data_IF_215572100611
#
_entry.id   IF_215572100611
#
_cell.length_a   1.000
_cell.length_b   1.000
_cell.length_c   1.000
_cell.angle_alpha   90.00
_cell.angle_beta   90.00
_cell.angle_gamma   90.00
#
_symmetry.space_group_name_H-M   'P 1'
#
loop_
_entity.id
_entity.type
_entity.pdbx_description
1 polymer ?
#
# COMPACT_ATOMS: atom_id res chain seq x y z
N UNK A 1 22.30 7.37 -28.65
CA UNK A 1 22.55 7.58 -27.49
C UNK A 1 21.85 7.82 -26.43
N UNK A 2 21.34 6.05 -25.92
CA UNK A 2 20.30 5.82 -25.05
C UNK A 2 20.61 6.10 -23.48
N UNK A 3 19.96 6.47 -23.18
CA UNK A 3 19.80 6.56 -21.68
C UNK A 3 17.89 6.67 -20.97
N UNK A 4 18.12 5.09 -21.13
CA UNK A 4 16.72 4.76 -20.25
C UNK A 4 17.00 4.74 -18.57
N UNK A 5 17.05 5.39 -18.22
CA UNK A 5 17.07 5.53 -16.51
C UNK A 5 16.04 4.81 -16.23
N UNK A 6 16.42 3.36 -15.83
CA UNK A 6 15.38 2.23 -15.40
C UNK A 6 15.42 2.61 -13.14
N UNK A 7 14.49 3.10 -12.74
CA UNK A 7 13.82 3.14 -11.47
C UNK A 7 14.16 1.81 -10.76
N UNK A 8 14.91 1.76 -10.35
CA UNK A 8 15.19 0.64 -9.03
C UNK A 8 13.59 0.06 -8.65
N UNK A 9 12.82 -1.25 -9.52
CA UNK A 9 11.93 -1.33 -9.08
C UNK A 9 11.81 -2.61 -7.47
N UNK A 10 11.20 -1.92 -6.64
CA UNK A 10 10.79 -3.26 -5.52
C UNK A 10 11.79 -3.57 -4.80
N UNK A 11 12.31 -3.18 -3.28
CA UNK A 11 12.06 -3.73 -2.45
C UNK A 11 11.73 -3.13 -1.25
N UNK A 12 10.90 -3.83 -0.65
CA UNK A 12 10.96 -3.30 1.29
C UNK A 12 9.96 -4.33 1.80
N UNK A 13 10.67 -5.95 1.59
CA UNK A 13 10.36 -6.85 2.60
C UNK A 13 10.67 -6.22 4.03
N UNK A 14 9.80 -5.71 4.86
CA UNK A 14 9.87 -5.46 6.32
C UNK A 14 9.00 -6.18 6.75
N UNK A 15 9.88 -7.44 7.63
CA UNK A 15 9.26 -7.75 9.02
C UNK A 15 8.47 -8.53 8.93
N UNK A 16 8.21 -9.62 9.01
CA UNK A 16 6.78 -10.46 9.39
C UNK A 16 6.72 -10.37 11.27
N UNK A 17 6.20 -9.01 11.06
CA UNK A 17 5.72 -9.28 12.77
C UNK A 17 4.35 -8.58 12.59
N UNK A 18 3.54 -9.17 13.76
CA UNK A 18 2.28 -8.92 13.78
C UNK A 18 1.30 -8.81 12.66
N UNK A 19 0.44 -10.18 12.24
CA UNK A 19 -0.55 -9.77 11.14
C UNK A 19 -1.79 -9.26 11.82
N UNK A 20 -1.65 -7.46 11.76
CA UNK A 20 -2.68 -6.73 12.09
C UNK A 20 -3.72 -7.26 10.53
N UNK A 21 -4.38 -8.07 10.76
CA UNK A 21 -5.38 -8.79 9.84
C UNK A 21 -6.74 -8.23 9.71
N UNK A 22 -6.42 -7.29 10.35
CA UNK A 22 -7.98 -5.93 10.15
C UNK A 22 -7.89 -5.12 10.18
N UNK A 23 -8.72 -4.02 9.10
CA UNK A 23 -8.67 -2.38 8.80
C UNK A 23 -8.74 -1.97 10.03
N UNK A 24 -7.55 -1.12 9.74
CA UNK A 24 -7.79 -0.02 11.20
C UNK A 24 -8.70 0.97 11.30
N UNK A 25 -9.62 1.04 10.07
CA UNK A 25 -10.62 1.92 9.83
C UNK A 25 -12.03 1.22 10.23
N UNK A 26 -11.60 0.00 10.09
CA UNK A 26 -13.57 -0.26 9.62
C UNK A 26 -13.36 -2.06 10.16
N UNK A 27 -12.54 -2.28 10.95
CA UNK A 27 -12.24 -3.90 11.27
C UNK A 27 -12.53 -5.24 10.21
N UNK A 28 -12.42 -4.53 8.98
CA UNK A 28 -13.11 -5.59 8.21
C UNK A 28 -11.30 -6.59 7.49
N UNK A 29 -11.42 -8.12 7.66
CA UNK A 29 -10.59 -8.91 7.69
C UNK A 29 -10.37 -9.22 6.00
N UNK A 30 -11.25 -9.11 5.37
CA UNK A 30 -11.23 -9.30 3.73
C UNK A 30 -10.64 -7.76 2.81
N UNK A 31 -9.64 -8.46 2.17
CA UNK A 31 -9.14 -7.18 1.31
C UNK A 31 -8.36 -6.37 1.58
N UNK A 32 -7.24 -6.60 2.65
CA UNK A 32 -6.24 -5.69 3.46
C UNK A 32 -5.37 -5.43 2.59
N UNK A 33 -5.15 -3.83 2.50
CA UNK A 33 -3.65 -3.68 2.10
C UNK A 33 -2.47 -3.68 2.98
N UNK A 34 -1.95 -4.74 3.27
CA UNK A 34 -0.81 -4.84 4.13
C UNK A 34 0.40 -4.42 3.55
N UNK A 35 0.21 -4.10 2.33
CA UNK A 35 1.85 -3.17 1.47
C UNK A 35 2.14 -1.56 2.76
N UNK A 36 3.60 -1.47 2.56
CA UNK A 36 3.63 -0.44 3.11
C UNK A 36 3.56 0.16 4.45
N UNK A 37 3.03 -0.94 5.58
CA UNK A 37 2.22 -1.15 6.65
C UNK A 37 0.94 -0.14 6.87
N UNK A 38 0.40 -0.24 6.18
CA UNK A 38 -0.83 0.82 5.59
C UNK A 38 -2.18 -0.02 6.51
N UNK A 39 -2.47 -1.15 6.50
CA UNK A 39 -3.54 -2.22 6.92
C UNK A 39 -5.16 -1.32 6.84
N UNK A 40 -4.99 -1.06 6.02
CA UNK A 40 -6.30 -0.97 5.18
C UNK A 40 -7.09 -1.62 4.60
N UNK A 41 -8.66 -1.36 4.89
CA UNK A 41 -9.72 -1.93 3.54
C UNK A 41 -9.30 -1.37 2.41
N UNK A 42 -9.06 -2.19 0.67
CA UNK A 42 -9.23 -1.49 -0.24
C UNK A 42 -10.26 -0.60 -0.40
N UNK A 43 -11.74 -0.57 0.19
CA UNK A 43 -12.75 0.66 0.49
C UNK A 43 -12.14 1.67 0.60
N UNK A 44 -11.66 1.67 1.79
CA UNK A 44 -10.81 2.68 2.71
C UNK A 44 -9.77 3.26 2.85
N UNK A 45 -8.61 2.80 1.41
CA UNK A 45 -6.99 3.07 1.21
C UNK A 45 -7.90 3.65 -0.22
N UNK A 46 -9.04 3.61 -0.86
CA UNK A 46 -9.47 4.45 -1.71
C UNK A 46 -9.77 6.10 -1.43
N UNK A 47 -10.54 6.13 -0.30
CA UNK A 47 -11.00 7.53 0.36
C UNK A 47 -9.66 7.82 0.47
N UNK A 48 -8.75 7.42 1.38
CA UNK A 48 -7.23 8.05 1.88
C UNK A 48 -6.45 7.98 1.40
N UNK A 49 -6.23 7.46 -0.11
CA UNK A 49 -5.18 7.21 -0.72
C UNK A 49 -5.06 8.67 -1.59
N UNK A 50 -5.65 9.25 -1.71
CA UNK A 50 -5.85 10.94 -1.97
C UNK A 50 -4.75 12.00 -1.12
N UNK A 51 -4.94 11.68 0.13
CA UNK A 51 -4.63 12.73 1.34
C UNK A 51 -3.46 11.99 1.71
N UNK A 52 -3.07 10.58 1.49
CA UNK A 52 -1.65 10.11 2.05
C UNK A 52 -0.43 10.40 0.29
N UNK A 53 -0.96 10.83 -0.52
CA UNK A 53 -0.30 11.56 -1.48
C UNK A 53 -0.05 10.39 -2.56
N UNK A 54 -0.83 8.96 -2.89
CA UNK A 54 -0.93 8.34 -4.12
C UNK A 54 -1.51 9.22 -5.00
N UNK A 55 -1.16 9.10 -6.17
CA UNK A 55 -1.34 9.64 -7.44
C UNK A 55 -1.87 8.45 -8.71
N UNK A 56 -2.74 8.59 -8.73
CA UNK A 56 -3.35 7.62 -10.19
C UNK A 56 -2.30 7.87 -11.50
N UNK A 57 -1.81 7.40 -12.11
CA UNK A 57 -0.75 7.76 -13.30
C UNK A 57 -1.68 7.24 -14.07
N UNK A 58 -2.39 6.09 -14.04
CA UNK A 58 -3.57 5.17 -15.22
C UNK A 58 -4.61 5.07 -14.73
#
# INVERSE_FOLDING_TARGET
MSETESTPTGEHATRRTGQENECRRCGRKQGLVGKYDINLCRQCFREVARSMGFKKYR
#
